data_IF_692302971203
#
_entry.id   IF_692302971203
#
_cell.length_a   1.000
_cell.length_b   1.000
_cell.length_c   1.000
_cell.angle_alpha   90.00
_cell.angle_beta   90.00
_cell.angle_gamma   90.00
#
_symmetry.space_group_name_H-M   'P 1'
#
loop_
_entity.id
_entity.type
_entity.pdbx_description
1 polymer ?
#
# COMPACT_ATOMS: atom_id res chain seq x y z
N UNK A 1 -6.18 12.33 -22.13
CA UNK A 1 -7.47 11.74 -22.27
C UNK A 1 -8.60 12.15 -21.46
N UNK A 2 -9.76 12.27 -21.84
CA UNK A 2 -10.69 13.60 -21.58
C UNK A 2 -12.53 12.75 -21.65
N UNK A 3 -12.92 12.02 -20.78
CA UNK A 3 -14.64 11.24 -20.39
C UNK A 3 -15.62 12.29 -20.79
N UNK A 4 -16.57 12.19 -21.58
CA UNK A 4 -17.70 12.73 -21.34
C UNK A 4 -18.51 12.50 -19.85
N UNK A 5 -19.16 13.64 -19.67
CA UNK A 5 -19.17 13.43 -18.31
C UNK A 5 -20.63 12.35 -17.65
N UNK A 6 -20.25 12.15 -16.78
CA UNK A 6 -21.48 11.00 -16.42
C UNK A 6 -22.70 11.57 -15.32
N UNK A 7 -23.81 11.19 -15.39
CA UNK A 7 -24.52 12.27 -14.44
C UNK A 7 -25.41 10.78 -13.74
N UNK A 8 -25.68 10.76 -12.56
CA UNK A 8 -26.66 9.90 -12.17
C UNK A 8 -27.57 10.59 -11.35
N UNK A 9 -28.97 10.53 -10.92
CA UNK A 9 -29.74 10.99 -10.37
C UNK A 9 -30.51 10.16 -9.16
N UNK A 10 -30.59 10.48 -8.38
CA UNK A 10 -31.51 9.90 -6.92
C UNK A 10 -32.10 10.83 -6.20
N UNK A 11 -33.50 10.04 -5.49
CA UNK A 11 -34.22 11.15 -4.56
C UNK A 11 -33.79 9.80 -3.09
N UNK A 12 -33.36 11.35 -2.41
CA UNK A 12 -33.12 11.09 -0.71
C UNK A 12 -33.76 11.34 0.08
N UNK A 13 -34.18 10.99 1.04
CA UNK A 13 -35.28 11.54 2.41
C UNK A 13 -34.45 11.93 3.38
N UNK A 14 -34.61 12.12 4.28
CA UNK A 14 -34.28 12.37 6.03
C UNK A 14 -33.91 10.93 6.32
N UNK A 15 -32.83 11.08 6.80
CA UNK A 15 -32.03 9.23 7.79
C UNK A 15 -32.08 8.46 6.42
N UNK A 16 -31.82 8.85 5.02
CA UNK A 16 -31.68 7.95 4.74
C UNK A 16 -29.86 8.06 3.87
N UNK A 17 -28.97 7.18 4.32
CA UNK A 17 -27.78 6.78 3.44
C UNK A 17 -27.85 6.13 2.22
N UNK A 18 -27.15 7.12 1.06
CA UNK A 18 -27.36 6.47 -0.01
C UNK A 18 -26.02 6.27 -0.52
N UNK A 19 -25.39 4.53 -1.02
CA UNK A 19 -24.46 4.45 -1.83
C UNK A 19 -24.55 4.05 -2.93
N UNK A 20 -23.92 4.44 -3.89
CA UNK A 20 -24.01 4.54 -4.75
C UNK A 20 -22.67 4.00 -6.39
N UNK A 21 -22.75 3.18 -6.84
CA UNK A 21 -22.00 3.11 -8.35
C UNK A 21 -21.93 3.99 -9.38
N UNK A 22 -20.58 4.54 -10.12
CA UNK A 22 -20.74 4.97 -11.45
C UNK A 22 -20.27 4.58 -11.91
N UNK A 23 -19.86 3.86 -13.10
CA UNK A 23 -18.91 3.74 -14.28
C UNK A 23 -18.79 5.09 -15.50
N UNK A 24 -17.59 5.07 -15.50
CA UNK A 24 -17.00 5.87 -15.89
C UNK A 24 -16.67 5.59 -17.41
N UNK A 25 -17.05 5.20 -18.77
CA UNK A 25 -16.57 4.48 -19.76
C UNK A 25 -14.71 5.69 -20.20
N UNK A 26 -13.74 4.73 -19.57
CA UNK A 26 -12.47 5.11 -19.92
C UNK A 26 -11.77 4.88 -21.77
N UNK A 27 -12.61 4.00 -22.67
CA UNK A 27 -12.57 3.73 -23.60
C UNK A 27 -11.30 2.70 -24.04
N UNK A 28 -10.58 2.60 -24.58
CA UNK A 28 -9.93 1.72 -25.19
C UNK A 28 -8.13 2.16 -25.00
N UNK A 29 -8.20 3.38 -25.56
CA UNK A 29 -6.81 4.43 -25.82
C UNK A 29 -6.61 4.66 -23.64
N UNK A 30 -6.92 4.02 -22.70
CA UNK A 30 -6.22 5.11 -21.31
C UNK A 30 -4.80 4.80 -21.68
N UNK A 31 -4.46 6.09 -21.39
CA UNK A 31 -2.89 5.92 -20.22
C UNK A 31 -2.60 5.29 -19.00
N UNK A 32 -1.80 3.93 -19.29
CA UNK A 32 -1.66 3.16 -18.03
C UNK A 32 -0.83 3.95 -17.36
N UNK A 33 -0.45 3.62 -16.12
CA UNK A 33 0.49 4.19 -14.96
C UNK A 33 1.41 3.14 -14.84
N UNK A 34 2.42 3.32 -14.56
CA UNK A 34 4.13 2.61 -14.48
C UNK A 34 4.82 3.20 -14.19
N UNK A 35 6.22 2.63 -13.69
CA UNK A 35 7.08 3.16 -13.00
C UNK A 35 8.05 4.25 -14.09
N UNK A 36 7.56 3.96 -15.57
CA UNK A 36 8.10 5.10 -16.89
C UNK A 36 7.15 6.09 -16.90
N UNK A 37 5.79 5.76 -17.24
CA UNK A 37 4.79 6.55 -17.80
C UNK A 37 3.61 6.73 -16.61
N UNK A 38 4.01 7.82 -15.66
CA UNK A 38 3.33 7.88 -14.58
C UNK A 38 1.88 8.94 -14.82
N UNK A 39 1.03 8.24 -15.71
CA UNK A 39 0.04 8.78 -16.22
C UNK A 39 -1.48 9.02 -14.92
N UNK A 40 -1.45 10.05 -15.02
CA UNK A 40 -2.43 9.97 -13.71
C UNK A 40 -3.67 11.07 -14.31
N UNK A 41 -5.30 10.87 -13.87
CA UNK A 41 -6.09 11.17 -14.30
C UNK A 41 -6.98 12.68 -13.45
N UNK A 42 -7.39 13.27 -13.13
CA UNK A 42 -8.51 14.02 -12.28
C UNK A 42 -9.86 13.59 -12.78
N UNK A 43 -10.57 12.96 -11.60
CA UNK A 43 -11.34 13.17 -11.53
C UNK A 43 -12.05 14.12 -10.46
N UNK A 44 -13.31 14.55 -11.23
CA UNK A 44 -14.46 15.76 -10.14
C UNK A 44 -15.46 15.22 -9.82
N UNK A 45 -15.87 15.20 -9.10
CA UNK A 45 -17.01 14.67 -8.58
C UNK A 45 -18.04 16.12 -7.94
N UNK A 46 -19.03 16.19 -8.81
CA UNK A 46 -20.34 17.17 -8.05
C UNK A 46 -21.57 16.66 -7.93
N UNK A 47 -21.43 17.15 -6.05
CA UNK A 47 -23.04 16.67 -6.14
C UNK A 47 -23.93 17.40 -5.75
N UNK A 48 -25.16 17.20 -6.89
CA UNK A 48 -26.14 18.61 -7.01
C UNK A 48 -27.19 18.09 -5.94
N UNK A 49 -27.83 19.18 -5.49
CA UNK A 49 -29.14 18.96 -4.78
C UNK A 49 -29.99 20.38 -4.54
N UNK A 50 -31.56 19.98 -5.05
CA UNK A 50 -32.82 20.93 -4.41
C UNK A 50 -33.66 20.50 -3.61
N UNK A 51 -33.36 21.17 -3.03
CA UNK A 51 -34.90 21.56 -1.71
C UNK A 51 -35.20 22.05 -1.33
N UNK A 52 -36.92 22.38 -1.59
CA UNK A 52 -37.74 23.73 -1.21
C UNK A 52 -37.66 25.37 -1.35
N UNK A 53 -37.03 24.40 -2.76
CA UNK A 53 -36.27 26.04 -3.91
C UNK A 53 -34.99 26.38 -3.98
N UNK A 54 -34.41 26.02 -2.39
CA UNK A 54 -32.76 25.94 -1.79
C UNK A 54 -31.95 25.41 -3.32
N UNK A 55 -30.95 25.23 -3.54
CA UNK A 55 -30.15 24.14 -4.31
C UNK A 55 -28.83 24.36 -3.60
N UNK A 56 -28.48 22.99 -3.66
CA UNK A 56 -26.83 22.99 -2.64
C UNK A 56 -26.05 22.02 -3.78
N UNK A 57 -24.35 22.74 -3.47
CA UNK A 57 -23.85 21.93 -4.43
C UNK A 57 -22.44 21.68 -3.43
N UNK A 58 -21.49 20.61 -3.80
CA UNK A 58 -20.35 19.91 -3.14
C UNK A 58 -19.81 19.30 -4.50
N UNK A 59 -18.22 19.52 -4.17
CA UNK A 59 -16.90 19.33 -5.62
C UNK A 59 -16.20 18.65 -4.63
N UNK A 60 -15.71 17.36 -4.79
CA UNK A 60 -14.48 16.77 -4.72
C UNK A 60 -13.64 16.51 -6.08
N UNK A 61 -12.10 16.73 -5.91
CA UNK A 61 -11.39 16.78 -6.46
C UNK A 61 -10.44 15.61 -5.78
N UNK A 62 -9.96 14.33 -6.86
CA UNK A 62 -9.27 13.44 -6.59
C UNK A 62 -8.45 13.00 -8.21
N UNK A 63 -7.25 12.36 -7.89
CA UNK A 63 -6.36 11.90 -8.76
C UNK A 63 -6.19 10.21 -8.86
N UNK A 64 -6.15 9.82 -10.56
CA UNK A 64 -6.03 8.61 -10.05
C UNK A 64 -5.12 7.84 -11.06
N UNK A 65 -4.72 6.74 -11.05
CA UNK A 65 -4.05 5.92 -12.28
C UNK A 65 -4.36 4.69 -12.55
N UNK A 66 -4.31 4.21 -13.91
CA UNK A 66 -4.95 3.18 -14.31
C UNK A 66 -4.14 2.16 -14.38
N UNK A 67 -3.78 1.17 -13.39
CA UNK A 67 -2.77 0.16 -13.05
C UNK A 67 -3.18 -1.24 -13.18
N UNK A 68 -2.54 -2.10 -13.63
CA UNK A 68 -2.70 -3.34 -12.82
C UNK A 68 -1.50 -4.07 -12.37
N UNK A 69 -1.18 -4.54 -11.17
CA UNK A 69 -0.08 -5.13 -10.59
C UNK A 69 -0.16 -6.41 -10.02
N UNK A 70 0.01 -7.39 -10.57
CA UNK A 70 -0.16 -8.98 -10.40
C UNK A 70 1.30 -9.48 -9.90
N UNK A 71 0.89 -10.90 -9.39
CA UNK A 71 2.11 -11.46 -9.26
C UNK A 71 1.18 -12.89 -10.43
N UNK A 72 2.36 -13.21 -11.08
CA UNK A 72 2.09 -14.06 -12.21
C UNK A 72 3.91 -15.22 -11.98
N UNK A 73 3.73 -16.59 -11.18
CA UNK A 73 4.46 -17.64 -10.78
C UNK A 73 5.39 -16.45 -9.78
N UNK A 74 6.98 -16.57 -10.42
CA UNK A 74 7.41 -15.57 -9.39
C UNK A 74 7.80 -14.70 -10.11
N UNK A 75 7.57 -14.15 -10.80
CA UNK A 75 7.49 -12.59 -11.20
C UNK A 75 6.69 -11.73 -10.91
N UNK A 76 6.80 -10.39 -10.52
CA UNK A 76 5.42 -9.32 -11.06
C UNK A 76 5.43 -8.69 -12.33
N UNK A 77 4.27 -8.26 -12.52
CA UNK A 77 3.99 -7.89 -13.49
C UNK A 77 2.94 -6.26 -13.66
N UNK A 78 3.62 -5.31 -14.42
CA UNK A 78 2.58 -4.36 -14.18
C UNK A 78 2.40 -3.93 -15.36
N UNK A 79 1.49 -3.84 -15.81
CA UNK A 79 -0.05 -3.77 -17.18
C UNK A 79 0.58 -4.57 -18.09
N UNK A 80 0.69 -6.23 -17.66
CA UNK A 80 1.41 -7.50 -18.10
C UNK A 80 2.93 -7.25 -18.81
N UNK A 81 3.61 -6.10 -17.94
CA UNK A 81 4.72 -6.47 -18.25
C UNK A 81 5.37 -6.93 -17.06
N UNK A 82 6.89 -7.62 -17.12
CA UNK A 82 7.35 -8.17 -16.39
C UNK A 82 8.68 -6.68 -15.43
N UNK A 83 7.85 -6.50 -14.02
CA UNK A 83 9.00 -5.57 -13.49
C UNK A 83 9.68 -6.52 -12.53
N UNK A 84 10.96 -5.84 -12.34
CA UNK A 84 12.15 -6.10 -11.67
C UNK A 84 12.04 -4.90 -10.27
N UNK A 85 11.60 -5.36 -8.87
CA UNK A 85 11.39 -3.73 -7.89
C UNK A 85 12.67 -4.05 -7.51
N UNK A 86 13.15 -2.72 -7.86
CA UNK A 86 14.63 -2.47 -7.36
C UNK A 86 14.12 -1.56 -6.32
N UNK A 87 14.40 -1.98 -4.86
CA UNK A 87 13.93 -1.72 -3.51
C UNK A 87 14.56 -0.81 -2.98
N UNK A 88 14.20 0.12 -1.98
CA UNK A 88 14.62 0.72 -1.19
C UNK A 88 13.91 0.39 0.27
N UNK A 89 14.91 -0.02 1.48
CA UNK A 89 13.93 0.19 2.51
C UNK A 89 14.46 1.40 3.37
N UNK A 90 13.14 1.74 3.78
CA UNK A 90 12.71 2.76 4.29
C UNK A 90 11.91 2.92 5.78
N UNK A 91 13.30 3.58 7.04
CA UNK A 91 12.37 3.44 8.33
C UNK A 91 12.29 4.47 9.15
N UNK A 92 11.92 5.27 8.01
CA UNK A 92 11.57 6.95 8.57
C UNK A 92 12.26 7.33 9.28
N UNK A 93 13.74 7.31 8.59
CA UNK A 93 14.81 8.15 9.80
C UNK A 93 15.42 9.52 9.11
N UNK A 94 14.48 10.38 9.78
CA UNK A 94 14.44 11.92 9.37
C UNK A 94 14.99 12.28 10.70
N UNK A 95 16.46 12.69 10.55
CA UNK A 95 17.44 12.84 11.92
C UNK A 95 16.86 14.45 12.56
N UNK A 96 16.77 15.25 11.48
CA UNK A 96 16.66 16.64 11.96
C UNK A 96 14.91 17.32 12.53
N UNK A 97 14.33 16.38 11.98
CA UNK A 97 12.75 16.68 12.31
C UNK A 97 11.98 15.66 13.43
N UNK A 98 12.43 14.31 13.58
CA UNK A 98 12.39 13.28 14.22
C UNK A 98 11.25 12.70 13.43
N UNK A 99 10.33 13.21 12.77
CA UNK A 99 9.19 12.99 11.62
C UNK A 99 9.61 12.99 10.17
N UNK A 100 8.73 11.91 9.40
CA UNK A 100 8.54 12.21 8.37
C UNK A 100 8.02 13.66 7.54
N UNK A 101 8.48 14.22 6.46
CA UNK A 101 8.12 15.69 5.92
C UNK A 101 6.27 15.21 5.61
N UNK A 102 5.57 16.02 5.93
CA UNK A 102 3.97 15.90 5.84
C UNK A 102 3.95 16.86 4.20
N UNK A 103 4.41 17.55 3.31
CA UNK A 103 4.04 17.90 2.16
C UNK A 103 5.03 17.26 0.76
N UNK A 104 4.00 17.03 -0.48
CA UNK A 104 4.83 16.61 -1.36
C UNK A 104 5.76 16.94 -1.90
N UNK A 105 6.28 18.28 -1.64
CA UNK A 105 7.81 18.76 -2.49
C UNK A 105 8.89 18.24 -1.75
N UNK A 106 8.95 18.08 -0.29
CA UNK A 106 9.78 17.31 0.02
C UNK A 106 10.21 15.54 -0.28
N UNK A 107 8.82 15.14 0.02
CA UNK A 107 9.06 14.07 -0.99
C UNK A 107 9.40 13.68 -2.22
N UNK A 108 8.68 14.62 -3.21
CA UNK A 108 9.26 14.72 -4.36
C UNK A 108 10.47 14.66 -4.54
N UNK A 109 11.59 15.37 -3.68
CA UNK A 109 12.74 15.35 -3.38
C UNK A 109 13.28 14.14 -3.61
N UNK A 110 12.76 13.95 -2.42
CA UNK A 110 13.57 12.40 -1.44
C UNK A 110 13.11 11.37 -2.87
N UNK A 111 12.13 10.82 -3.50
CA UNK A 111 11.75 9.88 -4.36
C UNK A 111 12.85 10.15 -5.88
N UNK A 112 12.77 11.24 -6.25
CA UNK A 112 13.49 11.75 -7.50
C UNK A 112 14.96 11.59 -7.69
N UNK A 113 15.42 11.61 -6.22
CA UNK A 113 16.84 11.14 -6.01
C UNK A 113 17.00 9.97 -5.90
N UNK A 114 16.16 8.82 -5.15
CA UNK A 114 16.15 7.49 -5.28
C UNK A 114 16.13 6.95 -6.88
N UNK A 115 14.91 7.40 -7.13
CA UNK A 115 14.90 7.31 -9.21
C UNK A 115 15.93 7.30 -9.93
N UNK A 116 16.85 8.41 -9.56
CA UNK A 116 17.99 8.89 -10.51
C UNK A 116 19.23 7.59 -10.40
N UNK A 117 19.13 7.27 -9.31
CA UNK A 117 19.93 5.69 -8.69
C UNK A 117 19.01 4.21 -9.57
N UNK A 118 18.00 4.25 -9.75
CA UNK A 118 17.23 3.15 -10.51
C UNK A 118 16.50 2.50 -9.56
N UNK A 119 16.10 3.50 -8.39
CA UNK A 119 15.02 2.68 -7.90
C UNK A 119 13.81 2.95 -7.81
N UNK A 120 12.91 2.03 -8.14
CA UNK A 120 11.43 2.15 -8.71
C UNK A 120 10.35 1.23 -7.62
N UNK A 121 10.68 1.24 -6.43
CA UNK A 121 10.47 0.64 -5.46
C UNK A 121 10.48 0.98 -3.51
N UNK A 122 9.59 1.34 -2.86
CA UNK A 122 9.89 1.46 -1.74
C UNK A 122 8.93 0.86 -0.58
N UNK A 123 9.76 0.31 0.42
CA UNK A 123 9.43 -0.71 1.02
C UNK A 123 9.33 -0.11 2.82
N UNK A 124 8.31 0.51 3.51
CA UNK A 124 8.21 1.41 4.38
C UNK A 124 8.36 0.41 5.66
N UNK A 125 9.77 -0.23 6.45
CA UNK A 125 10.25 -0.55 7.38
C UNK A 125 9.83 -0.54 8.69
N UNK A 126 8.88 -0.20 9.55
CA UNK A 126 7.44 -0.89 10.07
C UNK A 126 6.74 0.23 9.99
N UNK A 127 5.91 1.00 9.14
CA UNK A 127 5.15 2.05 9.09
C UNK A 127 4.67 2.18 7.57
N UNK A 128 3.34 3.37 7.75
CA UNK A 128 2.86 3.62 6.64
C UNK A 128 3.09 5.39 6.70
N UNK A 129 3.26 5.82 5.32
CA UNK A 129 4.62 7.29 5.23
C UNK A 129 2.81 7.60 5.03
N UNK A 130 2.60 9.46 5.34
CA UNK A 130 1.81 10.16 5.27
C UNK A 130 1.57 10.57 3.65
N UNK A 131 -0.45 10.44 3.37
CA UNK A 131 -0.18 10.72 1.69
C UNK A 131 0.40 11.90 1.02
N UNK A 132 1.48 12.54 1.49
CA UNK A 132 2.48 13.57 0.56
C UNK A 132 2.91 12.64 -0.11
N UNK A 133 3.33 11.31 0.72
CA UNK A 133 4.46 10.60 -0.06
C UNK A 133 3.49 9.66 -1.21
N UNK A 134 2.55 9.09 -0.36
CA UNK A 134 2.05 8.61 -2.16
C UNK A 134 1.44 9.59 -3.07
N UNK A 135 1.29 10.56 -2.80
CA UNK A 135 1.22 11.79 -3.79
C UNK A 135 2.58 11.70 -4.75
N UNK A 136 3.66 11.97 -3.95
CA UNK A 136 4.75 12.14 -4.58
C UNK A 136 5.27 10.63 -5.57
N UNK A 137 5.20 10.09 -4.83
CA UNK A 137 5.11 8.51 -5.35
C UNK A 137 4.26 8.32 -6.90
N UNK A 138 3.05 8.92 -6.84
CA UNK A 138 2.03 8.74 -7.82
C UNK A 138 2.26 9.80 -9.05
N UNK A 139 2.63 10.90 -8.87
CA UNK A 139 3.36 11.65 -9.66
C UNK A 139 5.13 11.11 -10.08
N UNK A 140 6.12 10.85 -9.68
CA UNK A 140 6.89 10.07 -9.93
C UNK A 140 7.20 9.03 -10.31
N UNK A 141 6.29 8.08 -9.93
CA UNK A 141 6.56 6.93 -10.99
C UNK A 141 7.36 5.92 -9.94
N UNK A 142 7.33 5.19 -8.39
CA UNK A 142 7.61 4.75 -7.55
C UNK A 142 6.20 3.88 -7.17
N UNK A 143 6.56 2.36 -6.93
CA UNK A 143 6.00 1.25 -5.99
C UNK A 143 6.15 1.61 -4.75
N UNK A 144 4.94 1.20 -4.01
CA UNK A 144 5.04 1.55 -2.59
C UNK A 144 4.09 0.46 -2.23
N UNK A 145 5.15 -0.28 -0.75
CA UNK A 145 5.36 -1.15 -0.01
C UNK A 145 5.15 -0.84 1.70
N UNK A 146 3.83 0.01 1.67
CA UNK A 146 3.65 0.65 3.17
C UNK A 146 3.58 -1.07 4.31
N UNK A 147 3.65 -1.32 5.36
CA UNK A 147 3.57 -2.43 6.08
C UNK A 147 2.85 -1.64 7.91
N UNK A 148 2.16 -2.32 7.92
CA UNK A 148 1.38 -2.28 9.56
C UNK A 148 2.29 -2.28 10.50
N UNK A 149 2.48 -1.60 11.61
CA UNK A 149 3.38 -1.69 12.47
C UNK A 149 2.66 -1.97 14.07
N UNK A 150 2.25 -3.38 13.96
CA UNK A 150 1.65 -4.30 15.50
C UNK A 150 2.30 -4.73 16.65
N UNK A 151 4.26 -4.16 15.96
CA UNK A 151 4.95 -4.91 17.30
C UNK A 151 5.82 -6.16 16.29
N UNK A 152 5.81 -7.33 17.29
CA UNK A 152 5.89 -8.55 16.80
C UNK A 152 5.77 -9.52 16.96
N UNK A 153 4.41 -9.64 16.95
CA UNK A 153 3.81 -10.90 17.71
C UNK A 153 2.03 -11.00 17.00
N UNK A 154 1.41 -12.20 16.54
CA UNK A 154 -0.41 -12.25 16.59
C UNK A 154 -0.72 -13.44 17.29
N UNK A 155 -1.27 -13.74 18.06
CA UNK A 155 -1.65 -15.25 18.45
C UNK A 155 -3.28 -15.66 18.07
N UNK A 156 -3.29 -16.52 18.73
CA UNK A 156 -4.51 -17.39 18.65
C UNK A 156 -5.25 -16.69 19.38
N UNK A 157 -6.68 -16.52 19.52
CA UNK A 157 -7.60 -16.38 20.56
C UNK A 157 -7.63 -17.01 21.99
N UNK A 158 -6.76 -18.36 21.72
CA UNK A 158 -6.74 -19.42 22.87
C UNK A 158 -5.42 -19.36 23.45
N UNK A 159 -4.73 -18.60 23.13
CA UNK A 159 -3.22 -18.28 23.56
C UNK A 159 -3.17 -16.98 24.52
N UNK A 160 -2.29 -17.18 25.96
CA UNK A 160 -2.71 -16.04 26.53
C UNK A 160 -2.28 -14.87 26.44
N UNK A 161 -1.37 -14.88 25.55
CA UNK A 161 -0.58 -13.40 25.23
C UNK A 161 -1.69 -12.90 24.22
N UNK A 162 -3.27 -13.60 23.91
CA UNK A 162 -3.98 -12.75 23.18
C UNK A 162 -4.63 -11.79 23.51
N UNK A 163 -5.26 -10.41 22.60
CA UNK A 163 -5.58 -9.31 22.91
C UNK A 163 -6.84 -8.84 22.17
N UNK A 164 -7.60 -9.32 22.15
CA UNK A 164 -8.90 -8.50 21.05
C UNK A 164 -8.79 -7.61 20.67
N UNK A 165 -8.82 -6.53 21.71
CA UNK A 165 -9.01 -4.99 21.67
C UNK A 165 -7.24 -4.66 20.84
N UNK A 166 -6.43 -5.25 21.07
CA UNK A 166 -5.14 -4.77 20.34
C UNK A 166 -5.65 -5.53 18.78
N UNK A 167 -5.89 -6.75 18.58
CA UNK A 167 -6.73 -7.07 17.13
C UNK A 167 -7.44 -6.44 16.40
N UNK A 168 -8.60 -5.93 17.29
CA UNK A 168 -9.92 -4.92 16.77
C UNK A 168 -8.91 -3.47 16.42
N UNK A 169 -8.22 -2.98 16.94
CA UNK A 169 -7.17 -1.86 17.02
C UNK A 169 -6.17 -1.78 15.58
N UNK A 170 -5.37 -3.04 15.21
CA UNK A 170 -4.67 -3.43 14.07
C UNK A 170 -5.51 -3.90 13.19
N UNK A 171 -6.87 -4.39 13.11
CA UNK A 171 -7.83 -4.41 11.93
C UNK A 171 -8.56 -2.90 11.29
N UNK A 172 -8.95 -2.27 12.66
CA UNK A 172 -9.28 -0.81 12.29
C UNK A 172 -7.90 0.05 11.93
N UNK A 173 -6.67 -0.12 12.16
CA UNK A 173 -5.67 0.88 11.65
C UNK A 173 -5.64 0.17 10.27
N UNK A 174 -5.15 -0.72 9.82
CA UNK A 174 -5.13 -1.28 8.29
C UNK A 174 -6.48 -1.15 7.76
N UNK A 175 -7.79 -1.24 8.27
CA UNK A 175 -8.61 -0.92 7.30
C UNK A 175 -8.60 1.01 7.13
N UNK A 176 -8.08 1.59 7.77
CA UNK A 176 -7.78 3.11 7.79
C UNK A 176 -6.61 3.48 6.83
N UNK A 177 -6.20 2.81 6.94
CA UNK A 177 -4.74 3.06 5.58
C UNK A 177 -5.14 2.33 4.25
N UNK A 178 -5.99 1.61 4.14
CA UNK A 178 -6.87 1.36 2.81
C UNK A 178 -7.71 2.27 2.39
N UNK A 179 -8.24 2.81 3.35
CA UNK A 179 -9.65 3.73 3.07
C UNK A 179 -8.82 5.22 2.94
N UNK A 180 -7.70 4.99 3.48
CA UNK A 180 -7.19 6.91 3.42
C UNK A 180 -5.89 6.72 1.87
N UNK A 181 -5.65 5.62 1.58
CA UNK A 181 -4.21 5.91 0.65
C UNK A 181 -4.89 4.94 -0.50
N UNK A 182 -5.20 3.32 -0.63
CA UNK A 182 -5.58 2.34 -1.24
C UNK A 182 -6.23 3.28 -2.92
N UNK A 183 -6.51 4.45 -2.64
CA UNK A 183 -6.74 4.95 -4.36
C UNK A 183 -5.46 5.28 -4.98
N UNK A 184 -4.11 5.20 -4.18
CA UNK A 184 -3.06 5.69 -4.66
C UNK A 184 -2.48 4.52 -5.50
N UNK A 185 -2.05 5.28 -7.18
CA UNK A 185 -2.07 3.96 -7.85
C UNK A 185 -0.39 3.86 -7.07
N UNK A 186 0.34 4.27 -6.54
CA UNK A 186 1.84 3.91 -5.80
C UNK A 186 1.51 3.10 -5.33
N UNK A 187 0.36 2.65 -4.17
CA UNK A 187 0.32 1.56 -3.36
C UNK A 187 -0.08 0.52 -3.93
N UNK A 188 0.78 -0.15 -4.21
CA UNK A 188 1.04 -1.66 -4.90
C UNK A 188 0.51 -2.87 -3.80
N UNK A 189 0.83 -2.50 -2.42
CA UNK A 189 1.65 -3.44 -2.03
C UNK A 189 1.45 -3.46 -0.39
N UNK A 190 0.82 -4.05 0.36
CA UNK A 190 0.74 -3.88 2.15
C UNK A 190 1.47 -5.43 2.68
N UNK A 191 2.43 -5.34 3.95
CA UNK A 191 2.04 -6.26 4.78
C UNK A 191 2.19 -6.08 6.04
N UNK A 192 1.68 -7.07 6.89
CA UNK A 192 1.60 -6.57 7.98
C UNK A 192 2.54 -6.14 9.23
N UNK A 193 3.58 -6.59 8.74
CA UNK A 193 4.72 -6.01 9.54
C UNK A 193 6.29 -6.97 9.19
N UNK A 194 6.70 -6.97 10.04
CA UNK A 194 8.32 -6.98 9.64
C UNK A 194 8.65 -8.29 11.36
N UNK A 195 9.34 -8.98 10.80
CA UNK A 195 9.82 -10.37 11.66
C UNK A 195 8.55 -10.65 12.71
N UNK A 196 7.74 -10.81 11.96
CA UNK A 196 6.31 -10.98 13.37
C UNK A 196 6.64 -12.49 13.35
N UNK A 197 6.02 -13.08 14.61
CA UNK A 197 6.06 -14.45 14.88
C UNK A 197 4.94 -14.95 15.78
N UNK A 198 4.29 -15.68 16.06
CA UNK A 198 3.51 -16.54 16.87
C UNK A 198 2.93 -17.11 15.83
N UNK A 199 1.04 -17.14 15.70
CA UNK A 199 0.27 -17.42 14.96
C UNK A 199 0.19 -17.16 13.75
N UNK A 200 0.85 -18.28 12.77
CA UNK A 200 0.78 -17.87 10.85
C UNK A 200 -0.79 -17.83 11.02
N UNK A 201 -1.80 -18.57 11.24
CA UNK A 201 -2.97 -18.52 11.33
C UNK A 201 -4.16 -17.17 11.40
N UNK A 202 -3.39 -16.68 12.75
CA UNK A 202 -3.75 -15.56 13.13
C UNK A 202 -3.37 -14.18 11.61
N UNK A 203 -2.14 -14.60 11.53
CA UNK A 203 -1.66 -13.47 10.68
C UNK A 203 -2.72 -13.82 9.33
N UNK A 204 -3.23 -14.98 8.41
CA UNK A 204 -3.90 -15.30 7.75
C UNK A 204 -5.30 -14.51 7.59
N UNK A 205 -5.61 -15.03 8.71
CA UNK A 205 -6.95 -14.64 8.77
C UNK A 205 -7.58 -12.49 8.81
N UNK A 206 -6.06 -11.85 9.04
CA UNK A 206 -6.11 -10.73 9.02
C UNK A 206 -6.04 -10.31 7.87
N UNK A 207 -5.54 -11.68 6.64
CA UNK A 207 -4.62 -10.60 5.13
C UNK A 207 -6.10 -11.18 4.65
N UNK A 208 -6.76 -11.87 4.82
CA UNK A 208 -7.80 -12.35 4.57
C UNK A 208 -8.97 -11.86 4.25
N UNK A 209 -9.35 -11.15 5.58
CA UNK A 209 -10.17 -10.09 5.42
C UNK A 209 -9.73 -8.74 5.19
N UNK A 210 -8.48 -8.26 5.16
CA UNK A 210 -8.06 -7.26 4.30
C UNK A 210 -8.41 -7.11 2.91
N UNK A 211 -8.26 -8.71 2.13
CA UNK A 211 -8.61 -8.96 0.72
C UNK A 211 -9.66 -8.67 0.69
N UNK A 212 -10.49 -9.09 1.56
CA UNK A 212 -12.40 -8.92 1.57
C UNK A 212 -13.11 -7.50 1.46
N UNK A 213 -12.17 -6.27 2.08
CA UNK A 213 -12.34 -5.16 1.90
C UNK A 213 -11.62 -4.36 1.22
N UNK A 214 -10.75 -4.47 0.32
CA UNK A 214 -9.69 -4.24 -0.56
C UNK A 214 -8.95 -4.92 -1.38
N UNK A 215 -9.18 -5.65 -2.70
CA UNK A 215 -8.51 -6.24 -3.69
C UNK A 215 -7.91 -5.93 -4.52
N UNK A 216 -7.50 -4.65 -4.50
CA UNK A 216 -6.61 -3.96 -5.50
C UNK A 216 -4.91 -3.92 -5.21
N UNK A 217 -4.57 -4.33 -4.09
CA UNK A 217 -3.73 -4.70 -3.81
C UNK A 217 -2.44 -5.85 -2.97
N UNK A 218 -1.43 -6.27 -3.84
CA UNK A 218 -1.42 -7.56 -3.66
C UNK A 218 -0.62 -7.30 -1.51
N UNK A 219 -1.10 -8.81 -1.12
CA UNK A 219 -1.36 -8.76 0.94
C UNK A 219 -0.08 -9.79 0.47
N UNK A 220 0.80 -9.51 2.11
CA UNK A 220 1.25 -10.12 2.31
C UNK A 220 1.19 -10.63 4.02
N UNK A 221 1.10 -11.53 4.50
CA UNK A 221 1.78 -11.82 6.40
C UNK A 221 2.69 -11.25 6.98
N UNK A 222 3.61 -10.84 6.20
CA UNK A 222 5.19 -9.82 6.76
C UNK A 222 6.13 -10.06 6.33
N UNK A 223 6.74 -9.11 6.47
CA UNK A 223 8.16 -9.43 5.55
C UNK A 223 9.34 -10.03 6.81
N UNK A 224 10.34 -10.50 6.49
CA UNK A 224 10.82 -11.65 7.28
C UNK A 224 10.38 -12.32 8.40
N UNK A 225 9.05 -12.49 8.28
CA UNK A 225 7.87 -13.45 9.10
C UNK A 225 8.83 -14.52 9.79
N UNK A 226 8.77 -15.27 10.97
CA UNK A 226 9.71 -16.27 11.42
C UNK A 226 11.19 -16.73 10.69
N UNK A 227 11.87 -15.36 10.64
CA UNK A 227 13.49 -15.35 9.97
C UNK A 227 14.23 -16.56 10.82
N UNK A 228 13.61 -17.84 11.49
CA UNK A 228 14.59 -18.50 11.72
C UNK A 228 13.98 -20.04 11.15
N UNK A 229 12.44 -19.77 10.64
CA UNK A 229 12.00 -21.11 10.19
C UNK A 229 11.41 -20.34 9.05
N UNK A 230 11.82 -19.88 7.89
CA UNK A 230 11.25 -19.07 6.76
C UNK A 230 10.91 -19.82 6.16
N UNK A 231 9.40 -19.47 5.42
CA UNK A 231 8.01 -20.29 4.73
C UNK A 231 7.66 -19.35 3.63
N UNK A 232 7.00 -19.19 2.46
CA UNK A 232 6.38 -18.95 1.83
C UNK A 232 4.87 -18.85 2.50
N UNK A 233 4.18 -18.11 3.14
CA UNK A 233 2.99 -18.21 3.85
C UNK A 233 1.55 -18.51 2.78
N UNK A 234 1.09 -19.48 3.14
CA UNK A 234 0.09 -19.80 2.35
C UNK A 234 -1.32 -18.63 2.09
N UNK A 235 -1.67 -18.37 0.95
CA UNK A 235 -2.24 -17.26 1.05
C UNK A 235 -1.43 -15.74 0.85
N UNK A 236 -0.13 -15.66 1.19
CA UNK A 236 0.57 -14.60 0.71
C UNK A 236 0.24 -14.29 -0.92
N UNK A 237 0.48 -12.98 -1.31
CA UNK A 237 0.32 -12.66 -2.83
C UNK A 237 2.01 -12.55 -3.41
N UNK A 238 2.55 -12.41 -2.28
CA UNK A 238 4.54 -12.11 -2.50
C UNK A 238 5.36 -12.69 -1.19
N UNK A 239 6.56 -12.49 -1.32
CA UNK A 239 7.28 -12.75 -0.43
C UNK A 239 8.47 -12.13 -0.43
N UNK A 240 8.20 -11.57 0.98
CA UNK A 240 9.82 -10.58 1.17
C UNK A 240 10.52 -11.13 2.62
N UNK A 241 11.75 -11.91 1.90
CA UNK A 241 12.52 -12.50 3.07
C UNK A 241 13.93 -12.27 2.93
N UNK A 242 14.84 -12.53 3.92
CA UNK A 242 16.31 -12.67 3.26
C UNK A 242 16.40 -14.09 3.27
N UNK A 243 15.85 -15.11 3.73
CA UNK A 243 16.05 -16.56 3.42
C UNK A 243 15.20 -17.18 3.59
N UNK A 244 15.54 -18.64 2.49
CA UNK A 244 14.78 -19.48 1.79
C UNK A 244 14.74 -20.54 2.60
N UNK A 245 15.86 -21.10 3.39
CA UNK A 245 15.50 -22.09 4.51
C UNK A 245 16.54 -22.34 5.62
N UNK A 246 16.25 -23.09 6.30
CA UNK A 246 17.35 -22.87 7.56
C UNK A 246 18.54 -23.28 7.39
N UNK A 247 19.19 -22.36 7.92
CA UNK A 247 20.91 -22.67 7.78
C UNK A 247 21.42 -22.05 6.75
N UNK A 248 20.57 -21.59 5.51
CA UNK A 248 21.60 -21.44 4.04
C UNK A 248 21.72 -20.23 4.50
N UNK A 249 22.46 -19.60 3.56
CA UNK A 249 23.21 -18.17 3.34
C UNK A 249 21.83 -17.31 3.12
N UNK A 250 22.06 -16.35 3.31
CA UNK A 250 20.67 -14.80 2.99
C UNK A 250 20.52 -15.15 1.22
N UNK A 251 19.66 -14.89 0.94
CA UNK A 251 18.98 -14.75 -0.37
C UNK A 251 20.38 -14.10 -1.32
N UNK A 252 20.29 -14.31 -2.58
CA UNK A 252 21.86 -13.68 -3.36
C UNK A 252 21.10 -12.37 -3.37
N UNK A 253 22.28 -11.61 -2.85
CA UNK A 253 22.17 -10.41 -2.65
C UNK A 253 21.91 -9.74 -1.26
N UNK A 254 21.41 -10.51 -0.38
CA UNK A 254 20.95 -10.32 0.84
C UNK A 254 22.12 -9.96 1.57
N UNK A 255 22.31 -9.21 1.79
CA UNK A 255 23.71 -8.54 2.65
C UNK A 255 23.18 -8.01 4.24
N UNK A 256 23.56 -8.79 5.11
CA UNK A 256 22.85 -7.99 6.76
C UNK A 256 24.05 -8.79 7.30
N UNK A 257 25.01 -7.49 7.45
CA UNK A 257 26.06 -7.52 8.52
C UNK A 257 25.92 -6.64 9.16
N UNK A 258 25.43 -6.71 10.38
CA UNK A 258 25.49 -6.02 12.04
C UNK A 258 26.58 -6.20 12.52
N UNK A 259 27.52 -6.51 12.53
CA UNK A 259 28.70 -6.53 13.21
C UNK A 259 30.49 -6.73 12.43
N UNK A 260 30.31 -5.80 11.45
CA UNK A 260 31.44 -5.85 11.15
C UNK A 260 32.60 -4.94 12.04
N UNK A 261 33.95 -4.91 12.28
CA UNK A 261 35.13 -5.05 13.02
C UNK A 261 35.08 -3.05 12.74
N UNK A 262 34.13 -2.83 11.66
CA UNK A 262 34.80 -1.30 10.70
C UNK A 262 33.93 0.13 11.79
N UNK A 263 33.64 -0.10 12.57
CA UNK A 263 33.23 1.13 13.66
C UNK A 263 31.73 0.86 13.78
N UNK A 264 30.71 1.46 14.69
CA UNK A 264 29.60 1.96 14.78
C UNK A 264 29.52 3.37 13.54
N UNK A 265 28.33 3.49 13.13
CA UNK A 265 28.44 5.15 12.79
C UNK A 265 27.15 5.76 13.88
#
# INVERSE_FOLDING_TARGET
HKTDRVVKGFDVRPDMAIETWIELPMGEEVLLWDEFSPALYSLNIILESSCNDNKWRDEVFTNFGMREFTANGTQFTVNDKTVFLRGKHDACVFPLTGYSPMDVDSWERILRIAKSYGINHYRFHTWCPPEAAFEAADRIGIYMQPELCPGNFFWDSDHPDYDPEMLKYLKAEAAGIMKAFGNHPSFVMFALGNELGGSRKAMAEVVDWLRSIDSRHSYAQGSNNFWTEPMLAEGDDYWTTMRTNVGRASIRGAFSHCNMPLGYI
#
